data_IF_520586644380
#
_entry.id   IF_520586644380
#
_cell.length_a   1.000
_cell.length_b   1.000
_cell.length_c   1.000
_cell.angle_alpha   90.00
_cell.angle_beta   90.00
_cell.angle_gamma   90.00
#
_symmetry.space_group_name_H-M   'P 1'
#
loop_
_entity.id
_entity.type
_entity.pdbx_description
1 polymer ?
#
# COMPACT_ATOMS: atom_id res chain seq x y z
N UNK A 1 1.06 19.04 -16.90
CA UNK A 1 2.16 19.59 -16.12
C UNK A 1 1.49 19.26 -14.58
N UNK A 2 0.25 19.67 -13.83
CA UNK A 2 -0.03 19.53 -12.62
C UNK A 2 0.31 18.81 -11.81
N UNK A 3 0.32 17.57 -12.09
CA UNK A 3 0.69 16.44 -10.87
C UNK A 3 2.74 16.69 -10.88
N UNK A 4 3.22 17.07 -11.25
CA UNK A 4 5.01 17.35 -11.11
C UNK A 4 4.61 18.25 -9.45
N UNK A 5 5.43 17.12 -8.47
CA UNK A 5 6.27 17.99 -7.14
C UNK A 5 4.49 17.99 -6.00
N UNK A 6 3.29 17.02 -6.88
CA UNK A 6 2.32 16.80 -6.04
C UNK A 6 2.05 15.30 -5.50
N UNK A 7 1.78 14.84 -4.38
CA UNK A 7 1.37 13.55 -3.68
C UNK A 7 0.54 13.15 -5.15
N UNK A 8 0.15 13.33 -5.97
CA UNK A 8 -0.13 12.89 -7.18
C UNK A 8 0.63 11.94 -7.81
N UNK A 9 1.54 12.58 -7.91
CA UNK A 9 3.21 11.65 -8.41
C UNK A 9 3.69 10.41 -7.19
N UNK A 10 3.54 11.06 -6.48
CA UNK A 10 3.78 9.95 -4.95
C UNK A 10 2.55 8.57 -4.79
N UNK A 11 1.08 9.21 -5.40
CA UNK A 11 0.14 7.94 -5.39
C UNK A 11 0.67 7.01 -6.77
N UNK A 12 0.53 7.34 -7.66
CA UNK A 12 1.11 6.59 -9.24
C UNK A 12 2.17 6.00 -8.73
N UNK A 13 3.23 6.38 -7.97
CA UNK A 13 4.64 5.54 -7.94
C UNK A 13 4.08 4.68 -6.81
N UNK A 14 3.02 4.67 -5.71
CA UNK A 14 2.81 3.61 -5.02
C UNK A 14 1.53 2.96 -5.55
N UNK A 15 1.17 2.92 -6.58
CA UNK A 15 0.01 2.18 -7.07
C UNK A 15 0.92 0.81 -8.14
N UNK A 16 1.80 1.68 -8.64
CA UNK A 16 2.58 0.62 -9.24
C UNK A 16 3.66 -0.48 -8.26
N UNK A 17 4.19 0.36 -7.21
CA UNK A 17 5.51 -0.68 -6.70
C UNK A 17 4.58 -1.45 -5.36
N UNK A 18 3.94 -0.61 -4.68
CA UNK A 18 2.72 -1.33 -3.84
C UNK A 18 1.76 -1.90 -4.29
N UNK A 19 0.91 -1.91 -5.15
CA UNK A 19 -0.26 -2.28 -5.52
C UNK A 19 0.35 -3.41 -6.54
N UNK A 20 1.23 -2.81 -8.40
CA UNK A 20 0.93 -3.98 -8.83
C UNK A 20 2.05 -4.94 -8.42
N UNK A 21 3.57 -4.38 -8.15
CA UNK A 21 4.98 -4.90 -8.03
C UNK A 21 4.83 -6.18 -7.11
N UNK A 22 4.46 -5.47 -5.83
CA UNK A 22 4.53 -6.04 -4.36
C UNK A 22 3.68 -7.49 -4.53
N UNK A 23 2.58 -7.04 -4.78
CA UNK A 23 1.37 -8.48 -5.37
C UNK A 23 1.60 -9.27 -6.01
N UNK A 24 2.21 -9.31 -7.10
CA UNK A 24 3.03 -9.58 -8.31
C UNK A 24 3.61 -10.99 -7.54
N UNK A 25 5.19 -10.49 -6.60
CA UNK A 25 6.08 -10.61 -6.04
C UNK A 25 5.39 -11.68 -5.12
N UNK A 26 4.68 -11.39 -4.34
CA UNK A 26 3.58 -12.01 -3.38
C UNK A 26 3.46 -13.02 -4.04
N UNK A 27 2.55 -13.01 -5.01
CA UNK A 27 1.83 -13.93 -5.96
C UNK A 27 2.80 -14.97 -6.06
N UNK A 28 3.86 -14.99 -6.67
CA UNK A 28 5.36 -15.36 -7.54
C UNK A 28 5.68 -16.58 -6.25
N UNK A 29 5.69 -15.58 -5.29
CA UNK A 29 6.19 -16.82 -4.07
C UNK A 29 5.65 -17.66 -3.98
N UNK A 30 4.36 -17.48 -2.85
CA UNK A 30 3.08 -18.19 -2.80
C UNK A 30 3.01 -19.41 -3.84
N UNK A 31 3.19 -18.85 -4.77
CA UNK A 31 3.25 -20.23 -6.36
C UNK A 31 4.24 -20.79 -6.96
N UNK A 32 5.38 -20.76 -5.88
CA UNK A 32 6.87 -21.27 -6.56
C UNK A 32 7.44 -22.06 -4.92
N UNK A 33 6.60 -21.30 -3.86
CA UNK A 33 6.74 -22.35 -2.71
C UNK A 33 5.71 -23.06 -2.54
N UNK A 34 6.70 -24.34 -1.86
CA UNK A 34 5.76 -25.41 -1.29
C UNK A 34 4.75 -25.28 0.17
N UNK A 35 4.15 -24.11 -0.03
CA UNK A 35 3.63 -23.87 1.12
C UNK A 35 1.93 -23.58 1.23
N UNK A 36 1.81 -23.20 2.60
CA UNK A 36 0.11 -22.86 3.14
C UNK A 36 -0.14 -21.99 2.32
N UNK A 37 -1.42 -22.12 1.58
CA UNK A 37 -1.60 -20.21 1.06
C UNK A 37 -1.96 -19.32 2.02
N UNK A 38 -1.61 -18.90 1.92
CA UNK A 38 -1.90 -17.38 3.86
C UNK A 38 -3.53 -16.88 3.32
N UNK A 39 -4.17 -16.55 4.49
CA UNK A 39 -4.66 -16.30 4.76
C UNK A 39 -5.66 -15.17 3.75
N UNK A 40 -6.52 -15.71 3.42
CA UNK A 40 -7.47 -14.47 2.37
C UNK A 40 -8.16 -13.25 2.71
N UNK A 41 -7.94 -13.49 4.62
CA UNK A 41 -8.17 -11.50 4.79
C UNK A 41 -7.00 -10.93 4.67
N UNK A 42 -5.69 -11.39 5.19
CA UNK A 42 -4.17 -10.60 4.45
C UNK A 42 -4.50 -10.11 3.38
N UNK A 43 -4.82 -11.06 2.28
CA UNK A 43 -4.99 -10.70 1.04
C UNK A 43 -5.93 -9.38 0.64
N UNK A 44 -6.92 -9.45 1.21
CA UNK A 44 -7.81 -8.38 1.34
C UNK A 44 -7.36 -7.31 2.24
N UNK A 45 -6.84 -7.11 3.31
CA UNK A 45 -6.53 -6.00 4.38
C UNK A 45 -5.12 -5.34 2.93
N UNK A 46 -3.82 -6.13 2.60
CA UNK A 46 -3.50 -5.52 1.46
C UNK A 46 -4.05 -4.60 1.02
N UNK A 47 -4.68 -5.30 -0.15
CA UNK A 47 -5.71 -4.39 -1.46
C UNK A 47 -6.01 -3.16 -1.12
N UNK A 48 -6.94 -3.42 0.25
CA UNK A 48 -8.05 -2.61 0.73
C UNK A 48 -6.64 -1.20 1.37
N UNK A 49 -5.87 -2.02 2.26
CA UNK A 49 -4.87 -0.55 2.63
C UNK A 49 -4.01 0.16 1.32
N UNK A 50 -3.84 -0.17 0.29
CA UNK A 50 -3.03 0.24 -0.71
C UNK A 50 -3.92 1.29 -1.26
N UNK A 51 -5.36 0.42 -1.65
CA UNK A 51 -6.71 1.23 -2.18
C UNK A 51 -6.59 2.29 -1.63
N UNK A 52 -7.11 2.49 -0.38
CA UNK A 52 -7.62 3.59 0.42
C UNK A 52 -5.62 4.55 0.92
N UNK A 53 -4.87 3.93 0.73
CA UNK A 53 -3.58 4.91 0.58
C UNK A 53 -3.14 5.70 -0.77
N UNK A 54 -3.18 4.84 -1.60
CA UNK A 54 -3.37 5.76 -2.90
C UNK A 54 -4.49 6.31 -3.37
N UNK A 55 -5.83 6.49 -2.68
CA UNK A 55 -6.82 7.18 -3.13
C UNK A 55 -6.55 8.46 -2.21
N UNK A 56 -5.98 8.06 -0.77
CA UNK A 56 -5.64 9.36 -0.07
C UNK A 56 -4.37 10.31 -0.76
N UNK A 57 -3.71 9.85 -1.60
CA UNK A 57 -2.58 10.55 -2.07
C UNK A 57 -2.88 11.43 -3.71
N UNK A 58 -3.90 10.45 -3.93
CA UNK A 58 -4.94 11.16 -5.20
C UNK A 58 -5.63 12.12 -4.88
N UNK A 59 -6.34 12.34 -4.01
CA UNK A 59 -7.04 13.52 -3.44
C UNK A 59 -6.55 14.53 -3.41
N UNK A 60 -5.23 13.90 -2.18
CA UNK A 60 -4.28 15.36 -1.81
C UNK A 60 -3.85 16.11 -2.81
N UNK A 61 -3.04 14.91 -3.87
CA UNK A 61 -2.52 15.69 -5.27
C UNK A 61 -3.57 16.50 -6.12
N UNK A 62 -4.41 16.18 -6.12
CA UNK A 62 -5.75 16.84 -6.73
C UNK A 62 -5.41 18.34 -6.36
N UNK A 63 -6.16 18.40 -4.87
CA UNK A 63 -6.26 19.45 -4.21
C UNK A 63 -5.30 20.56 -3.98
N UNK A 64 -3.77 19.96 -4.28
CA UNK A 64 -2.52 20.90 -4.51
C UNK A 64 -2.41 21.47 -5.99
N UNK A 65 -2.57 20.48 -6.63
CA UNK A 65 -2.53 21.01 -7.65
C UNK A 65 -3.84 22.46 -8.15
N UNK A 66 -4.67 21.70 -7.88
CA UNK A 66 -5.73 22.83 -8.11
C UNK A 66 -5.69 24.53 -7.35
N UNK A 67 -4.93 24.28 -5.78
CA UNK A 67 -4.51 25.14 -5.34
C UNK A 67 -3.21 25.06 -4.54
N UNK A 68 -2.09 25.46 -4.92
CA UNK A 68 -0.74 24.98 -4.74
C UNK A 68 -0.04 26.14 -3.74
N UNK A 69 -1.15 26.84 -2.69
CA UNK A 69 -0.84 27.27 -1.71
C UNK A 69 -0.71 26.41 -0.45
N UNK A 70 -1.54 24.81 -0.94
CA UNK A 70 -2.03 24.03 0.20
C UNK A 70 -0.90 22.83 0.42
N UNK A 71 0.14 23.21 -0.54
CA UNK A 71 1.57 22.52 -0.34
C UNK A 71 2.20 23.14 0.82
N UNK A 72 2.23 24.23 1.18
CA UNK A 72 2.58 24.86 2.47
C UNK A 72 1.76 24.73 3.55
N UNK A 73 0.37 25.22 3.32
CA UNK A 73 -0.35 25.21 4.57
C UNK A 73 -0.95 23.85 5.14
N UNK A 74 -0.74 23.68 5.90
CA UNK A 74 -1.05 22.64 6.97
C UNK A 74 -2.55 22.81 7.06
N UNK A 75 -3.46 21.89 6.36
CA UNK A 75 -5.22 21.85 6.68
C UNK A 75 -5.68 20.80 7.65
N UNK A 76 -6.55 20.78 7.83
CA UNK A 76 -7.44 19.55 8.27
C UNK A 76 -7.69 18.48 7.80
N UNK A 77 -7.59 18.55 5.91
CA UNK A 77 -7.68 17.85 4.93
C UNK A 77 -6.40 16.86 4.62
N UNK A 78 -5.26 17.62 4.96
CA UNK A 78 -4.04 16.89 4.66
C UNK A 78 -3.86 16.16 5.84
N UNK A 79 -4.44 16.39 7.36
CA UNK A 79 -4.11 15.57 8.20
C UNK A 79 -5.19 14.60 8.52
N UNK A 80 -6.41 14.64 7.70
CA UNK A 80 -6.84 13.84 7.47
C UNK A 80 -6.40 12.49 6.16
N UNK A 81 -5.95 13.15 5.45
CA UNK A 81 -5.46 12.42 4.31
C UNK A 81 -3.93 11.55 4.90
N UNK A 82 -3.41 12.04 5.57
CA UNK A 82 -2.39 11.70 6.76
C UNK A 82 -2.28 10.31 7.57
N UNK A 83 -3.63 10.81 8.26
CA UNK A 83 -3.97 9.85 9.21
C UNK A 83 -4.95 8.72 8.41
N UNK A 84 -5.38 8.68 7.44
CA UNK A 84 -5.48 7.55 6.40
C UNK A 84 -4.22 6.72 6.13
N UNK A 85 -3.30 7.32 5.52
CA UNK A 85 -2.22 6.58 5.12
C UNK A 85 -1.67 6.34 6.17
N UNK A 86 -1.89 6.78 7.34
CA UNK A 86 -1.32 6.08 8.18
C UNK A 86 -1.53 4.73 9.05
N UNK A 87 -3.19 4.54 8.80
CA UNK A 87 -3.95 3.37 9.57
C UNK A 87 -3.92 2.71 8.25
N UNK A 88 -4.20 2.94 6.93
CA UNK A 88 -3.65 1.89 5.60
C UNK A 88 -2.51 1.28 5.74
N UNK A 89 -1.58 1.87 5.89
CA UNK A 89 -0.02 1.89 5.95
C UNK A 89 -0.25 0.60 6.88
N UNK A 90 -0.49 0.72 8.34
CA UNK A 90 -0.79 -0.29 9.08
C UNK A 90 -1.61 -1.42 8.77
N UNK A 91 -2.41 -1.41 8.15
CA UNK A 91 -3.54 -2.67 7.30
C UNK A 91 -2.21 -3.61 6.49
N UNK A 92 -1.10 -2.42 5.75
CA UNK A 92 -0.85 -3.27 4.47
C UNK A 92 0.36 -3.36 5.44
N UNK A 93 0.88 -3.21 6.34
CA UNK A 93 1.78 -3.97 7.60
C UNK A 93 1.75 -4.89 8.17
N UNK A 94 0.61 -5.44 8.50
CA UNK A 94 -0.40 -6.58 9.79
C UNK A 94 -0.47 -7.42 8.14
N UNK A 95 -0.74 -7.00 7.13
CA UNK A 95 -1.10 -8.25 5.94
C UNK A 95 0.16 -8.38 5.63
N UNK A 96 1.21 -7.84 5.32
CA UNK A 96 3.08 -8.51 5.30
C UNK A 96 3.39 -9.25 6.09
N UNK A 97 3.09 -9.30 7.59
CA UNK A 97 3.70 -9.96 8.56
C UNK A 97 2.82 -11.48 8.55
N UNK A 98 1.45 -11.55 7.89
CA UNK A 98 1.65 -12.90 8.00
C UNK A 98 1.16 -13.88 6.99
N UNK A 99 2.01 -12.19 5.57
CA UNK A 99 2.96 -13.32 4.60
C UNK A 99 3.95 -13.56 5.04
N UNK A 100 4.85 -13.02 5.70
CA UNK A 100 6.31 -13.67 6.23
C UNK A 100 5.76 -14.44 6.86
N UNK A 101 5.13 -14.96 7.83
CA UNK A 101 4.88 -15.74 9.02
C UNK A 101 4.99 -17.09 8.15
N UNK A 102 3.80 -16.73 6.99
CA UNK A 102 3.30 -18.44 6.47
C UNK A 102 4.84 -18.98 5.92
N UNK A 103 5.45 -18.14 4.98
CA UNK A 103 6.87 -18.12 3.94
C UNK A 103 7.64 -18.65 5.20
N UNK A 104 7.48 -18.27 6.09
CA UNK A 104 8.53 -18.62 7.31
C UNK A 104 8.57 -19.76 8.29
N UNK A 105 7.69 -20.32 8.01
CA UNK A 105 7.10 -21.84 8.38
C UNK A 105 7.20 -22.78 8.14
N UNK A 106 8.12 -22.47 6.36
CA UNK A 106 7.92 -24.26 5.97
C UNK A 106 9.46 -24.75 6.60
N UNK A 107 8.81 -25.21 7.47
CA UNK A 107 10.37 -26.15 7.83
C UNK A 107 10.39 -27.19 6.47
N UNK A 108 11.92 -27.18 5.68
CA UNK A 108 11.71 -28.45 4.51
C UNK A 108 12.02 -29.83 5.54
N UNK A 109 10.68 -30.62 5.07
CA UNK A 109 10.40 -31.77 5.47
C UNK A 109 11.47 -32.87 5.01
N UNK A 110 12.43 -32.79 6.54
CA UNK A 110 13.47 -33.54 6.34
C UNK A 110 13.47 -35.42 5.56
N UNK A 111 13.62 -35.40 4.46
CA UNK A 111 13.60 -36.33 3.51
C UNK A 111 14.87 -37.65 4.22
#
# INVERSE_FOLDING_TARGET
>A
DHLKFTNGLVAHAHLAMAGLVTSLFVALLLNLGPGRAPHAASFWLWQLGCAVHVVALLWLGWREGTAPALLYLRGGEADLAYGLRLVAGGAMFIASLDWWMTLARHEPTAK
#
